data_IF_140559015081
#
_entry.id   IF_140559015081
#
_cell.length_a   1.000
_cell.length_b   1.000
_cell.length_c   1.000
_cell.angle_alpha   90.00
_cell.angle_beta   90.00
_cell.angle_gamma   90.00
#
_symmetry.space_group_name_H-M   'P 1'
#
loop_
_entity.id
_entity.type
_entity.pdbx_description
1 polymer ?
#
# COMPACT_ATOMS: atom_id res chain seq x y z
N UNK A 1 23.16 46.23 -47.18
CA UNK A 1 22.58 45.23 -47.65
C UNK A 1 22.70 43.49 -46.86
N UNK A 2 24.26 43.31 -47.02
CA UNK A 2 24.29 42.01 -46.85
C UNK A 2 23.83 41.37 -45.43
N UNK A 3 24.23 42.27 -44.56
CA UNK A 3 23.80 42.03 -42.97
C UNK A 3 22.40 41.68 -42.61
N UNK A 4 21.50 42.75 -43.43
CA UNK A 4 20.05 41.72 -43.76
C UNK A 4 19.69 40.41 -44.12
N UNK A 5 20.73 40.13 -44.72
CA UNK A 5 20.22 38.75 -45.59
C UNK A 5 20.79 37.80 -44.82
N UNK A 6 21.89 37.62 -44.13
CA UNK A 6 22.36 36.81 -43.61
C UNK A 6 21.98 36.65 -42.05
N UNK A 7 20.91 38.13 -41.49
CA UNK A 7 20.08 37.78 -40.42
C UNK A 7 18.99 37.00 -40.89
N UNK A 8 18.71 37.19 -41.72
CA UNK A 8 17.19 36.33 -42.15
C UNK A 8 18.15 34.83 -42.29
N UNK A 9 18.46 34.25 -42.90
CA UNK A 9 19.01 33.09 -43.34
C UNK A 9 19.32 32.35 -42.03
N UNK A 10 20.04 33.40 -40.80
CA UNK A 10 20.39 33.24 -39.42
C UNK A 10 19.06 32.30 -37.94
N UNK A 11 18.06 33.29 -38.48
CA UNK A 11 16.81 33.01 -37.90
C UNK A 11 16.02 31.45 -38.90
N UNK A 12 16.03 31.75 -40.21
CA UNK A 12 15.95 30.29 -40.85
C UNK A 12 16.12 29.66 -40.63
N UNK A 13 17.50 29.45 -39.72
CA UNK A 13 18.23 28.24 -39.60
C UNK A 13 17.62 28.05 -38.39
N UNK A 14 17.53 29.07 -37.11
CA UNK A 14 17.02 28.59 -36.11
C UNK A 14 15.79 27.54 -35.95
N UNK A 15 14.81 28.31 -36.91
CA UNK A 15 13.49 27.86 -37.08
C UNK A 15 13.63 26.31 -37.57
N UNK A 16 14.31 26.07 -37.88
CA UNK A 16 14.58 24.25 -38.88
C UNK A 16 15.43 23.60 -37.12
N UNK A 17 16.18 24.13 -37.04
CA UNK A 17 16.70 23.18 -35.91
C UNK A 17 15.45 23.19 -34.21
N UNK A 18 14.98 23.98 -34.25
CA UNK A 18 13.76 23.92 -33.54
C UNK A 18 12.72 22.74 -34.12
N UNK A 19 12.15 23.26 -34.73
CA UNK A 19 11.93 22.06 -35.75
C UNK A 19 11.81 20.61 -35.66
N UNK A 20 13.00 20.23 -35.76
CA UNK A 20 13.97 18.76 -35.92
C UNK A 20 13.79 18.50 -34.34
N UNK A 21 14.34 19.37 -32.94
CA UNK A 21 14.25 18.90 -32.05
C UNK A 21 12.40 18.71 -31.40
N UNK A 22 11.69 19.10 -32.01
CA UNK A 22 10.11 19.20 -31.85
C UNK A 22 10.26 17.60 -32.38
N UNK A 23 10.17 17.54 -34.01
CA UNK A 23 10.15 16.22 -34.28
C UNK A 23 10.53 15.19 -33.74
N UNK A 24 11.94 14.72 -32.80
CA UNK A 24 12.46 13.92 -32.15
C UNK A 24 11.72 13.62 -30.78
N UNK A 25 11.13 15.06 -30.53
CA UNK A 25 10.63 14.50 -29.01
C UNK A 25 9.23 14.24 -29.36
N UNK A 26 8.40 14.95 -30.41
CA UNK A 26 6.90 14.04 -30.63
C UNK A 26 7.62 12.26 -31.27
N UNK A 27 8.51 12.11 -32.06
CA UNK A 27 8.29 10.93 -31.96
C UNK A 27 8.67 9.65 -31.24
N UNK A 28 9.78 10.44 -30.14
CA UNK A 28 9.61 9.67 -28.78
C UNK A 28 7.81 9.63 -28.07
N UNK A 29 7.51 10.49 -27.95
CA UNK A 29 5.91 10.41 -27.74
C UNK A 29 5.47 9.33 -28.09
N UNK A 30 5.12 9.20 -29.47
CA UNK A 30 4.80 8.73 -30.33
C UNK A 30 5.12 6.94 -30.41
N UNK A 31 6.26 6.60 -29.84
CA UNK A 31 6.46 5.56 -29.75
C UNK A 31 6.13 4.97 -28.46
N UNK A 32 5.72 5.72 -27.20
CA UNK A 32 5.10 5.17 -26.20
C UNK A 32 3.67 4.77 -26.30
N UNK A 33 2.91 5.48 -27.53
CA UNK A 33 1.41 5.07 -27.96
C UNK A 33 1.30 3.61 -28.41
N UNK A 34 2.72 3.38 -28.99
CA UNK A 34 2.62 1.90 -29.73
C UNK A 34 3.11 1.11 -28.37
N UNK A 35 3.62 0.90 -27.16
CA UNK A 35 3.66 0.21 -25.83
C UNK A 35 2.81 -0.28 -25.71
N UNK A 36 2.28 -1.27 -25.13
CA UNK A 36 1.07 -1.99 -24.01
C UNK A 36 1.54 -1.31 -22.66
N UNK A 37 0.23 -1.01 -22.64
CA UNK A 37 -0.44 -0.67 -21.36
C UNK A 37 -0.09 -0.84 -20.17
N UNK A 38 0.87 -0.94 -19.07
CA UNK A 38 1.65 -1.97 -18.03
C UNK A 38 0.46 -0.86 -16.68
N UNK A 39 -1.24 -1.66 -16.91
CA UNK A 39 -1.88 -1.03 -15.97
C UNK A 39 -2.66 -2.64 -15.48
N UNK A 40 -2.79 -2.55 -13.81
CA UNK A 40 -3.41 -3.82 -13.63
C UNK A 40 -4.99 -3.40 -13.51
N UNK A 41 -6.12 -3.81 -13.77
CA UNK A 41 -7.55 -3.16 -14.00
C UNK A 41 -7.75 -3.51 -12.03
N UNK A 42 -7.79 -2.40 -11.74
CA UNK A 42 -8.54 -3.22 -10.43
C UNK A 42 -9.67 -2.74 -10.72
N UNK A 43 -11.07 -3.46 -10.08
CA UNK A 43 -11.03 -4.55 -8.96
C UNK A 43 -11.26 -6.05 -9.54
N UNK A 44 -10.55 -6.04 -11.06
CA UNK A 44 -11.02 -7.40 -11.85
C UNK A 44 -9.11 -8.29 -11.71
N UNK A 45 -8.60 -7.34 -11.35
CA UNK A 45 -6.95 -8.19 -11.63
C UNK A 45 -6.16 -7.59 -10.55
N UNK A 46 -6.03 -8.51 -9.22
CA UNK A 46 -5.20 -7.90 -8.08
C UNK A 46 -3.82 -8.42 -8.29
N UNK A 47 -3.05 -7.45 -7.28
CA UNK A 47 -1.22 -7.53 -7.23
C UNK A 47 -1.53 -9.30 -6.80
N UNK A 48 -0.37 -9.69 -7.00
CA UNK A 48 0.43 -10.41 -5.62
C UNK A 48 0.76 -9.70 -4.20
N UNK A 49 0.27 -9.98 -3.37
CA UNK A 49 0.89 -9.20 -1.94
C UNK A 49 1.96 -10.35 -1.56
N UNK A 50 2.67 -9.30 -1.19
CA UNK A 50 4.08 -10.29 -0.76
C UNK A 50 3.32 -10.89 0.51
N UNK A 51 4.50 -12.23 1.02
CA UNK A 51 4.52 -12.92 2.02
C UNK A 51 4.02 -11.85 3.40
N UNK A 52 4.93 -11.11 3.51
CA UNK A 52 5.17 -10.30 4.84
C UNK A 52 3.90 -8.47 4.51
N UNK A 53 3.42 -8.57 3.59
CA UNK A 53 2.50 -7.91 3.54
C UNK A 53 1.58 -6.96 5.06
N UNK A 54 1.93 -5.99 5.40
CA UNK A 54 0.95 -5.55 6.06
C UNK A 54 -0.28 -4.89 6.20
N UNK A 55 -1.70 -6.10 5.92
CA UNK A 55 -2.62 -5.87 5.68
C UNK A 55 -3.59 -5.39 6.95
N UNK A 56 -4.58 -6.16 7.12
CA UNK A 56 -5.60 -5.56 7.83
C UNK A 56 -4.96 -7.24 9.55
N UNK A 57 -4.57 -6.53 10.21
CA UNK A 57 -4.05 -7.23 12.07
C UNK A 57 -5.36 -8.35 12.43
N UNK A 58 -5.23 -9.47 12.13
CA UNK A 58 -6.35 -10.36 12.46
C UNK A 58 -5.21 -10.92 13.46
N UNK A 59 -6.62 -11.20 14.95
CA UNK A 59 -5.40 -11.59 15.98
C UNK A 59 -6.03 -12.99 16.46
N UNK A 60 -5.31 -14.28 16.03
CA UNK A 60 -5.79 -15.41 16.38
C UNK A 60 -5.17 -15.53 18.05
N UNK A 61 -6.04 -15.86 18.44
CA UNK A 61 -5.44 -16.24 20.22
C UNK A 61 -6.27 -17.83 20.56
N UNK A 62 -5.24 -19.02 20.55
CA UNK A 62 -5.61 -20.32 20.97
C UNK A 62 -5.66 -20.25 22.28
N UNK A 63 -7.25 -20.38 23.28
CA UNK A 63 -7.43 -20.01 24.73
C UNK A 63 -6.52 -21.53 25.02
N UNK A 64 -6.58 -22.47 24.42
CA UNK A 64 -5.86 -23.73 24.96
C UNK A 64 -4.10 -23.43 25.41
N UNK A 65 -3.42 -22.10 24.89
CA UNK A 65 -1.72 -22.39 24.58
C UNK A 65 -1.80 -20.80 25.68
N UNK A 66 -3.19 -19.65 25.55
CA UNK A 66 -3.00 -18.48 26.32
C UNK A 66 -2.84 -18.60 27.57
N UNK A 67 -1.50 -17.98 28.19
CA UNK A 67 -2.13 -17.88 29.96
C UNK A 67 -2.31 -16.86 30.80
N UNK A 68 -2.84 -16.19 29.61
CA UNK A 68 -3.61 -14.83 30.13
C UNK A 68 -2.63 -13.15 30.98
N UNK A 69 -1.19 -13.37 30.11
CA UNK A 69 -0.55 -12.69 30.81
C UNK A 69 -0.27 -11.13 30.49
N UNK A 70 -1.45 -10.90 29.60
CA UNK A 70 -1.72 -9.54 29.49
C UNK A 70 -1.04 -8.81 28.15
N UNK A 71 0.32 -9.47 27.78
CA UNK A 71 1.30 -8.93 27.20
C UNK A 71 0.78 -8.17 25.73
N UNK A 72 0.00 -8.61 25.35
CA UNK A 72 -1.06 -8.50 23.74
C UNK A 72 -1.96 -7.41 23.94
N UNK A 73 -2.22 -6.62 25.25
CA UNK A 73 -2.80 -5.76 25.39
C UNK A 73 -1.90 -4.27 25.00
N UNK A 74 -0.56 -4.94 26.34
CA UNK A 74 0.08 -3.68 26.43
C UNK A 74 1.05 -3.70 25.02
N UNK A 75 1.72 -4.31 24.30
CA UNK A 75 2.43 -4.75 23.70
C UNK A 75 1.52 -3.33 22.12
N UNK A 76 0.09 -3.66 21.94
CA UNK A 76 -0.55 -3.22 21.04
C UNK A 76 -0.41 -1.53 20.92
N UNK A 77 0.04 -1.24 19.51
CA UNK A 77 0.12 0.19 19.75
C UNK A 77 -1.00 1.26 19.00
N UNK A 78 -1.81 0.44 18.64
CA UNK A 78 -3.71 1.72 19.16
C UNK A 78 -4.17 0.80 19.85
N UNK A 79 -3.57 0.33 21.15
CA UNK A 79 -4.57 0.14 22.35
C UNK A 79 -6.02 -0.16 21.86
N UNK A 80 -6.13 -1.06 21.01
CA UNK A 80 -7.46 -1.66 20.88
C UNK A 80 -7.96 -3.34 21.13
N UNK A 81 -7.20 -3.69 22.04
CA UNK A 81 -7.79 -4.71 22.68
C UNK A 81 -8.23 -4.20 24.29
N UNK A 82 -8.73 -5.19 25.30
CA UNK A 82 -8.90 -5.11 26.32
C UNK A 82 -9.42 -6.57 27.18
N UNK A 83 -8.86 -6.51 28.01
CA UNK A 83 -9.37 -8.02 28.73
C UNK A 83 -10.45 -7.82 29.56
N UNK A 84 -11.19 -8.51 29.49
CA UNK A 84 -12.43 -8.72 30.74
C UNK A 84 -12.46 -9.70 31.54
N UNK A 85 -12.49 -9.09 33.01
CA UNK A 85 -12.25 -9.68 33.46
C UNK A 85 -14.00 -10.28 34.23
N UNK A 86 -14.01 -11.63 33.77
CA UNK A 86 -15.27 -12.08 34.66
C UNK A 86 -15.52 -13.40 35.59
N UNK A 87 -15.40 -12.32 36.48
CA UNK A 87 -15.61 -13.21 37.97
C UNK A 87 -16.82 -13.83 38.34
N UNK A 88 -16.88 -15.01 37.96
CA UNK A 88 -17.20 -16.36 39.11
C UNK A 88 -16.93 -17.59 38.92
N UNK A 89 -16.62 -18.38 40.11
CA UNK A 89 -16.41 -19.62 40.75
C UNK A 89 -16.02 -20.87 40.12
N UNK A 90 -15.10 -21.33 40.83
CA UNK A 90 -14.75 -22.49 40.73
C UNK A 90 -14.87 -23.55 39.98
N UNK A 91 -13.97 -24.19 38.80
CA UNK A 91 -14.36 -24.94 38.20
C UNK A 91 -12.73 -25.52 37.59
N UNK A 92 -12.95 -27.19 38.09
CA UNK A 92 -11.49 -27.73 38.44
C UNK A 92 -10.57 -28.42 37.29
N UNK A 93 -11.67 -27.96 36.02
CA UNK A 93 -10.60 -28.43 34.87
C UNK A 93 -10.25 -27.30 33.77
N UNK A 94 -8.87 -27.70 33.32
CA UNK A 94 -8.42 -25.82 32.41
C UNK A 94 -9.30 -25.99 31.17
N UNK A 95 -9.90 -27.02 30.19
CA UNK A 95 -10.82 -26.56 29.15
C UNK A 95 -11.88 -25.59 29.65
N UNK A 96 -12.47 -25.40 31.08
CA UNK A 96 -13.66 -24.92 30.98
C UNK A 96 -13.22 -23.48 31.60
N UNK A 97 -12.18 -22.89 31.78
CA UNK A 97 -11.06 -21.85 31.92
C UNK A 97 -11.10 -21.25 30.55
N UNK A 98 -11.29 -22.01 29.73
CA UNK A 98 -11.44 -21.27 28.06
C UNK A 98 -12.39 -20.42 28.19
N UNK A 99 -13.44 -20.30 28.93
CA UNK A 99 -14.65 -19.56 28.57
C UNK A 99 -15.02 -18.41 29.52
N UNK A 100 -13.94 -18.66 30.55
CA UNK A 100 -13.86 -17.17 31.28
C UNK A 100 -13.24 -15.45 31.20
N UNK A 101 -12.39 -16.01 30.58
CA UNK A 101 -11.22 -14.80 29.93
C UNK A 101 -11.77 -14.19 28.21
N UNK A 102 -12.91 -14.14 28.34
CA UNK A 102 -12.99 -13.16 26.73
C UNK A 102 -12.39 -12.15 26.27
N UNK A 103 -11.44 -12.32 25.86
CA UNK A 103 -10.60 -11.11 24.66
C UNK A 103 -11.78 -10.70 24.04
N UNK A 104 -12.36 -8.95 24.97
CA UNK A 104 -13.69 -8.53 24.48
C UNK A 104 -12.81 -7.48 23.33
N UNK A 105 -12.25 -7.75 22.17
CA UNK A 105 -11.66 -6.79 21.47
C UNK A 105 -12.92 -5.52 20.50
N UNK A 106 -13.81 -4.52 21.05
CA UNK A 106 -14.24 -3.73 20.31
C UNK A 106 -14.67 -2.31 21.70
N UNK A 107 -13.45 -1.42 21.09
CA UNK A 107 -13.92 -0.22 21.64
C UNK A 107 -14.72 0.27 20.37
N UNK A 108 -15.76 -0.31 19.48
CA UNK A 108 -16.08 0.45 18.34
C UNK A 108 -17.62 -0.18 18.36
#
# INVERSE_FOLDING_TARGET
>A
MLPMVTGFINYGQQIVRTARYIGQSFMITLSHTNRLHVTIHYPYEKLITLECFCGRIHLDIDFGICIFCGNCVEYCPTNCLSIAEKYEISTSSRFEAGKKYQLVGVLF
#
